data_IF_160523636004
#
_entry.id   IF_160523636004
#
_cell.length_a   1.000
_cell.length_b   1.000
_cell.length_c   1.000
_cell.angle_alpha   90.00
_cell.angle_beta   90.00
_cell.angle_gamma   90.00
#
_symmetry.space_group_name_H-M   'P 1'
#
loop_
_entity.id
_entity.type
_entity.pdbx_description
1 polymer ?
#
# COMPACT_ATOMS: atom_id res chain seq x y z
N UNK A 1 -16.79 -19.89 -0.32
CA UNK A 1 -15.68 -19.41 -0.85
C UNK A 1 -15.47 -17.88 -0.46
N UNK A 2 -16.07 -17.36 -0.34
CA UNK A 2 -16.26 -16.15 -0.66
C UNK A 2 -15.61 -14.97 0.66
N UNK A 3 -15.73 -15.73 1.51
CA UNK A 3 -14.65 -15.17 3.43
C UNK A 3 -13.47 -15.05 3.08
N UNK A 4 -12.49 -15.75 2.14
CA UNK A 4 -11.59 -16.22 2.24
C UNK A 4 -10.87 -15.13 1.39
N UNK A 5 -11.48 -14.37 0.49
CA UNK A 5 -11.15 -13.36 -0.57
C UNK A 5 -11.35 -12.17 -0.26
N UNK A 6 -12.41 -12.01 0.96
CA UNK A 6 -12.28 -10.85 1.58
C UNK A 6 -11.74 -10.61 2.68
N UNK A 7 -11.59 -11.51 3.63
CA UNK A 7 -10.15 -11.47 4.34
C UNK A 7 -8.77 -10.97 3.71
N UNK A 8 -8.72 -11.72 2.75
CA UNK A 8 -7.41 -11.40 1.71
C UNK A 8 -7.33 -10.18 1.04
N UNK A 9 -8.19 -9.61 0.60
CA UNK A 9 -8.50 -7.96 0.00
C UNK A 9 -8.63 -7.25 1.46
N UNK A 10 -8.96 -7.57 2.63
CA UNK A 10 -8.99 -6.13 3.92
C UNK A 10 -7.79 -6.36 4.61
N UNK A 11 -7.06 -7.47 4.23
CA UNK A 11 -5.51 -7.59 4.31
C UNK A 11 -4.74 -6.23 4.07
N UNK A 12 -4.46 -6.54 2.53
CA UNK A 12 -4.03 -5.80 1.61
C UNK A 12 -4.22 -4.34 1.53
N UNK A 13 -5.78 -4.23 1.97
CA UNK A 13 -5.81 -2.68 2.36
C UNK A 13 -5.55 -2.33 3.75
N UNK A 14 -5.97 -2.82 4.72
CA UNK A 14 -4.95 -2.73 6.06
C UNK A 14 -3.35 -2.58 5.76
N UNK A 15 -2.89 -3.16 5.36
CA UNK A 15 -1.38 -2.80 4.86
C UNK A 15 -0.98 -2.01 4.33
N UNK A 16 -1.65 -1.19 3.08
CA UNK A 16 -1.48 -0.32 2.31
C UNK A 16 -1.43 1.05 3.35
N UNK A 17 -2.76 1.38 3.95
CA UNK A 17 -2.91 2.11 4.93
C UNK A 17 -1.87 2.44 6.28
N UNK A 18 -1.12 1.14 6.49
CA UNK A 18 0.27 1.13 7.30
C UNK A 18 1.15 1.49 6.75
N UNK A 19 1.16 0.93 5.45
CA UNK A 19 2.19 1.79 4.87
C UNK A 19 2.28 3.28 4.40
N UNK A 20 1.36 4.06 3.95
CA UNK A 20 1.17 5.25 3.90
C UNK A 20 1.25 6.27 5.25
N UNK A 21 0.88 5.68 6.30
CA UNK A 21 1.06 6.39 7.65
C UNK A 21 2.37 5.96 7.99
N UNK A 22 3.34 4.87 7.88
CA UNK A 22 4.93 5.07 8.38
C UNK A 22 5.43 6.06 7.56
N UNK A 23 5.46 5.70 6.13
CA UNK A 23 5.67 6.58 5.41
C UNK A 23 5.04 8.10 5.77
N UNK A 24 4.26 8.61 5.95
CA UNK A 24 3.69 9.99 6.62
C UNK A 24 4.83 10.18 7.55
N UNK A 25 5.03 9.40 8.66
CA UNK A 25 5.62 9.40 10.08
C UNK A 25 7.03 9.95 9.41
N UNK A 26 7.49 9.17 8.66
CA UNK A 26 9.13 8.78 8.42
C UNK A 26 9.45 10.10 7.90
N UNK A 27 8.60 10.98 6.91
CA UNK A 27 8.11 12.21 6.17
C UNK A 27 8.64 13.48 6.94
N UNK A 28 7.60 13.65 7.87
CA UNK A 28 7.01 14.12 9.28
C UNK A 28 8.22 14.31 10.06
N UNK A 29 8.94 13.02 10.17
CA UNK A 29 9.90 13.00 11.10
C UNK A 29 11.55 13.84 10.73
N UNK A 30 11.57 14.44 8.88
CA UNK A 30 12.93 14.94 9.08
C UNK A 30 12.79 16.16 9.13
N UNK A 31 14.28 16.65 9.09
CA UNK A 31 14.27 17.95 9.61
C UNK A 31 13.64 18.78 8.86
N UNK A 32 13.52 18.96 7.55
CA UNK A 32 12.86 19.85 6.31
C UNK A 32 11.76 20.52 6.76
N UNK A 33 11.20 19.58 6.84
CA UNK A 33 9.61 19.66 7.04
C UNK A 33 9.49 20.11 8.62
N UNK A 34 9.52 19.32 9.79
CA UNK A 34 9.76 19.74 10.93
C UNK A 34 10.23 21.84 11.00
N UNK A 35 11.25 22.17 10.24
CA UNK A 35 11.79 23.42 9.90
C UNK A 35 10.38 24.18 9.63
N UNK A 36 9.69 23.56 8.84
CA UNK A 36 8.53 24.40 7.73
C UNK A 36 6.72 24.37 8.51
N UNK A 37 7.31 23.26 9.53
CA UNK A 37 5.85 22.98 10.41
C UNK A 37 5.81 24.16 11.49
N UNK A 38 6.86 24.55 11.78
CA UNK A 38 7.21 25.71 13.21
C UNK A 38 8.34 25.71 13.61
N UNK A 39 9.49 25.89 13.18
CA UNK A 39 10.73 25.97 13.62
C UNK A 39 11.84 27.39 13.24
N UNK A 40 10.91 28.48 12.76
CA UNK A 40 11.71 29.82 12.70
C UNK A 40 11.08 30.90 13.85
N UNK A 41 12.46 31.57 14.20
CA UNK A 41 11.85 32.57 15.29
C UNK A 41 11.04 33.77 14.73
N UNK A 42 10.85 34.18 15.49
CA UNK A 42 9.42 35.67 15.37
C UNK A 42 9.75 36.08 13.92
N UNK A 43 8.28 35.60 13.08
CA UNK A 43 7.90 36.23 11.64
C UNK A 43 7.50 35.02 11.28
N UNK A 44 8.12 33.70 11.15
CA UNK A 44 8.03 32.87 9.88
C UNK A 44 6.25 32.14 9.77
N UNK A 45 5.73 32.40 9.05
CA UNK A 45 4.80 31.98 8.99
C UNK A 45 4.83 30.05 8.25
N UNK A 46 3.54 29.15 9.15
CA UNK A 46 3.89 27.93 9.26
C UNK A 46 3.84 27.28 7.80
N UNK A 47 4.33 26.84 6.56
CA UNK A 47 4.73 27.23 5.57
C UNK A 47 3.43 25.25 4.84
N UNK A 48 2.34 25.39 5.16
CA UNK A 48 1.53 24.09 5.09
C UNK A 48 1.70 23.86 3.33
N UNK A 49 2.29 24.68 2.39
CA UNK A 49 2.14 24.32 1.42
C UNK A 49 3.45 23.24 0.76
N UNK A 50 3.95 22.70 1.96
CA UNK A 50 4.54 21.31 2.24
C UNK A 50 3.71 20.01 2.41
N UNK A 51 2.73 20.69 2.70
CA UNK A 51 1.88 19.55 3.48
C UNK A 51 0.62 19.04 2.44
N UNK A 52 0.43 19.88 1.11
CA UNK A 52 -0.32 19.78 0.34
C UNK A 52 0.62 19.50 -0.55
N UNK A 53 1.64 19.60 -1.05
CA UNK A 53 2.51 18.93 -2.49
C UNK A 53 3.05 17.75 -2.18
N UNK A 54 3.57 17.59 -1.45
CA UNK A 54 4.36 16.25 -0.77
C UNK A 54 3.65 15.41 0.14
N UNK A 55 2.99 15.32 0.86
CA UNK A 55 1.62 14.32 0.95
C UNK A 55 1.15 13.79 0.56
N UNK A 56 0.17 14.23 -0.24
CA UNK A 56 -0.04 13.16 -1.33
C UNK A 56 0.63 12.53 -1.76
N UNK A 57 1.97 12.72 -2.23
CA UNK A 57 3.18 12.19 -3.26
C UNK A 57 3.43 10.57 -2.07
N UNK A 58 3.56 11.27 -1.02
CA UNK A 58 4.56 10.42 0.51
C UNK A 58 3.29 9.08 0.92
N UNK A 59 1.83 9.57 0.32
CA UNK A 59 0.85 8.69 1.55
C UNK A 59 1.23 7.61 -0.32
N UNK A 60 0.61 8.24 -1.64
CA UNK A 60 0.91 7.05 -2.66
C UNK A 60 1.87 6.34 -2.86
N UNK A 61 3.23 6.62 -2.49
CA UNK A 61 4.63 5.97 -2.44
C UNK A 61 4.15 5.15 -1.34
N UNK A 62 4.12 5.24 0.15
CA UNK A 62 3.66 4.25 0.55
C UNK A 62 3.27 3.15 1.08
N UNK A 63 1.95 3.42 0.39
CA UNK A 63 0.52 2.86 -0.50
C UNK A 63 1.13 1.42 -1.70
N UNK A 64 1.71 2.11 -2.35
CA UNK A 64 2.31 1.46 -3.65
C UNK A 64 2.82 0.49 -3.29
N UNK A 65 4.30 0.20 -2.45
CA UNK A 65 4.68 -0.64 -2.47
C UNK A 65 4.06 -1.91 -1.34
N UNK A 66 2.91 -1.81 -1.01
CA UNK A 66 2.54 -2.94 -0.42
C UNK A 66 1.37 -3.41 -1.00
N UNK A 67 0.59 -2.77 -1.79
CA UNK A 67 -0.18 -2.96 -2.87
C UNK A 67 0.68 -3.56 -4.25
N UNK A 68 1.29 -3.44 -4.41
CA UNK A 68 2.34 -4.16 -5.64
C UNK A 68 2.36 -5.36 -5.26
N UNK A 69 2.93 -5.40 -4.04
CA UNK A 69 3.24 -6.85 -3.30
C UNK A 69 2.33 -7.86 -3.44
N UNK A 70 1.03 -7.21 -2.10
CA UNK A 70 -0.08 -7.75 -2.58
C UNK A 70 -0.79 -8.69 -4.21
N UNK A 71 -0.25 -7.60 -4.73
CA UNK A 71 -1.18 -7.68 -6.29
C UNK A 71 -0.32 -9.09 -6.82
N UNK A 72 1.20 -8.76 -6.86
CA UNK A 72 1.95 -10.17 -7.28
C UNK A 72 1.71 -11.23 -6.67
N UNK A 73 1.42 -11.04 -5.12
CA UNK A 73 1.00 -12.67 -4.38
C UNK A 73 -0.06 -13.10 -5.10
N UNK A 74 -0.80 -12.04 -5.37
CA UNK A 74 -2.88 -12.70 -5.60
C UNK A 74 -2.18 -13.73 -7.27
N UNK A 75 -1.77 -12.68 -7.87
CA UNK A 75 -1.15 -13.24 -9.61
C UNK A 75 -0.56 -14.31 -9.25
N UNK A 76 0.40 -14.83 -8.22
CA UNK A 76 1.00 -15.70 -8.49
C UNK A 76 -0.39 -16.97 -7.67
N UNK A 77 -0.66 -16.89 -6.81
CA UNK A 77 -1.45 -17.88 -6.24
C UNK A 77 -2.76 -18.16 -7.58
N UNK A 78 -3.40 -17.11 -8.66
CA UNK A 78 -4.34 -17.37 -9.40
C UNK A 78 -3.49 -18.64 -10.13
N UNK A 79 -1.99 -18.06 -10.66
CA UNK A 79 -1.59 -18.88 -11.54
C UNK A 79 -1.34 -20.52 -11.13
N UNK A 80 -1.52 -20.69 -9.62
CA UNK A 80 -0.88 -21.74 -9.35
C UNK A 80 -2.31 -22.77 -9.34
N UNK A 81 -3.38 -21.81 -9.00
CA UNK A 81 -4.56 -22.51 -8.97
C UNK A 81 -5.24 -22.74 -10.57
N UNK A 82 -4.81 -22.55 -11.27
CA UNK A 82 -5.15 -22.91 -13.24
C UNK A 82 -4.28 -23.91 -13.13
N UNK A 83 -3.16 -24.25 -12.82
CA UNK A 83 -1.82 -25.30 -13.14
C UNK A 83 -2.50 -26.36 -12.57
N UNK A 84 -2.89 -26.55 -11.22
CA UNK A 84 -3.58 -27.57 -10.44
C UNK A 84 -5.25 -28.47 -10.74
N UNK A 85 -5.79 -27.39 -11.45
CA UNK A 85 -7.28 -27.42 -11.78
C UNK A 85 -7.52 -28.16 -13.45
N UNK A 86 -6.34 -28.23 -14.00
CA UNK A 86 -6.16 -29.32 -15.43
C UNK A 86 -6.24 -30.51 -15.60
N UNK A 87 -6.16 -31.31 -14.45
CA UNK A 87 -5.62 -32.56 -14.49
C UNK A 87 -6.98 -33.75 -14.43
N UNK A 88 -7.97 -33.03 -14.49
CA UNK A 88 -9.21 -33.96 -14.13
C UNK A 88 -10.50 -34.20 -15.25
N UNK A 89 -10.24 -34.14 -16.39
CA UNK A 89 -11.35 -35.03 -17.58
C UNK A 89 -10.71 -35.47 -18.48
N UNK A 90 -10.30 -36.83 -18.09
CA UNK A 90 -9.75 -37.92 -19.17
C UNK A 90 -9.92 -39.35 -18.59
N UNK A 91 -11.15 -39.62 -18.14
CA UNK A 91 -11.67 -40.88 -18.30
C UNK A 91 -13.05 -41.08 -17.88
N UNK A 92 -13.72 -41.18 -18.97
CA UNK A 92 -15.37 -41.53 -18.72
C UNK A 92 -15.46 -41.56 -20.14
N UNK A 93 -14.98 -42.63 -21.15
CA UNK A 93 -15.49 -43.13 -22.42
C UNK A 93 -15.27 -44.76 -22.76
N UNK A 94 -16.11 -45.53 -23.07
CA UNK A 94 -15.66 -46.39 -23.27
C UNK A 94 -15.51 -47.92 -22.57
#
# INVERSE_FOLDING_TARGET
>A
MEHRDSAAGCGCCALSAVGAATAALAWASTDRTRRHMGGGFEGEDTDYTVLVTELPLVLAAGAALPALACAVLLLWMRRRRRATGGGGTSEFDE
#
